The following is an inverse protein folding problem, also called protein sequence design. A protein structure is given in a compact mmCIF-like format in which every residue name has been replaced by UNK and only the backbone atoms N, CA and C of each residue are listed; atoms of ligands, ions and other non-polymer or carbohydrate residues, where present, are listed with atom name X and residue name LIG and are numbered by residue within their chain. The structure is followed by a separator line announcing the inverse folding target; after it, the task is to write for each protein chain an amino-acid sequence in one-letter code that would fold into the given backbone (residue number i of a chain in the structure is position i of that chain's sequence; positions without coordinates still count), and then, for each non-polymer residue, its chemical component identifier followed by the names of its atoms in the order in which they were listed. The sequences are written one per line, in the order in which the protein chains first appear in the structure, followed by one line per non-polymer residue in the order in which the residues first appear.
data_IF_161229287777
#
_entry.id   IF_161229287777
#
_cell.length_a   1.000
_cell.length_b   1.000
_cell.length_c   1.000
_cell.angle_alpha   90.00
_cell.angle_beta   90.00
_cell.angle_gamma   90.00
#
_symmetry.space_group_name_H-M   'P 1'
#
loop_
_entity.id
_entity.type
_entity.pdbx_description
1 polymer ?
#
# COMPACT_ATOMS: atom_id res chain seq x y z
N UNK A 1 12.61 23.06 -25.18
CA UNK A 1 11.75 23.94 -24.05
C UNK A 1 11.65 22.67 -22.60
N UNK A 2 10.95 21.21 -23.28
CA UNK A 2 10.62 20.46 -22.22
C UNK A 2 11.73 19.54 -21.97
N UNK A 3 12.50 19.42 -22.60
CA UNK A 3 13.72 18.77 -22.97
C UNK A 3 15.06 19.09 -21.89
N UNK A 4 14.62 20.44 -21.92
CA UNK A 4 15.75 21.76 -20.73
C UNK A 4 15.48 21.46 -19.55
N UNK A 5 14.10 21.13 -19.39
CA UNK A 5 13.34 21.08 -17.97
C UNK A 5 13.88 19.65 -16.66
N UNK A 6 14.25 20.12 -15.56
CA UNK A 6 13.92 18.76 -14.70
C UNK A 6 13.13 17.46 -14.95
N UNK A 7 13.44 16.26 -14.47
CA UNK A 7 12.82 15.25 -15.04
C UNK A 7 11.60 15.13 -14.30
N UNK A 8 11.31 15.61 -12.93
CA UNK A 8 10.67 15.81 -12.21
C UNK A 8 9.18 16.81 -12.45
N UNK A 9 10.18 17.99 -13.36
CA UNK A 9 8.91 18.73 -13.95
C UNK A 9 8.62 18.72 -15.37
N UNK A 10 8.87 17.22 -16.25
CA UNK A 10 8.72 17.65 -17.38
C UNK A 10 6.97 17.13 -17.97
N UNK A 11 6.43 16.21 -17.14
CA UNK A 11 5.60 15.45 -17.09
C UNK A 11 4.55 16.89 -16.51
N UNK A 12 4.14 17.30 -15.58
CA UNK A 12 3.86 18.84 -15.25
C UNK A 12 3.67 19.38 -15.82
N UNK A 13 4.79 20.03 -16.76
CA UNK A 13 4.71 21.05 -17.88
C UNK A 13 4.27 20.65 -19.31
N UNK A 14 4.53 19.08 -19.65
CA UNK A 14 3.54 18.46 -20.53
C UNK A 14 2.19 18.96 -20.37
N UNK A 15 1.40 18.07 -19.51
CA UNK A 15 0.25 18.10 -19.18
C UNK A 15 -0.74 19.73 -19.14
N UNK A 16 0.37 20.61 -18.50
CA UNK A 16 0.08 22.55 -18.91
C UNK A 16 0.09 22.65 -20.16
N UNK A 17 1.17 22.27 -20.74
CA UNK A 17 1.39 22.76 -22.49
C UNK A 17 0.32 21.56 -22.93
N UNK A 18 -0.25 20.76 -22.51
CA UNK A 18 -1.35 19.93 -23.33
C UNK A 18 -3.01 20.64 -23.32
N UNK A 19 -2.57 21.17 -22.21
CA UNK A 19 -3.96 21.33 -21.72
C UNK A 19 -4.15 22.61 -22.28
N UNK A 20 -3.58 23.41 -22.50
CA UNK A 20 -3.38 24.77 -23.23
C UNK A 20 -2.80 24.75 -24.60
N UNK A 21 -2.67 23.66 -25.18
CA UNK A 21 -2.85 24.02 -26.37
C UNK A 21 -4.34 23.23 -27.19
N UNK A 22 -4.97 22.22 -26.34
CA UNK A 22 -6.05 21.89 -26.25
C UNK A 22 -7.14 22.61 -26.65
N UNK A 23 -6.87 23.88 -25.87
CA UNK A 23 -7.54 25.50 -25.22
C UNK A 23 -7.46 26.29 -26.47
N UNK A 24 -6.54 26.54 -26.99
CA UNK A 24 -6.11 26.95 -28.43
C UNK A 24 -6.71 26.31 -29.78
N UNK A 25 -6.31 25.22 -29.81
CA UNK A 25 -7.57 24.36 -30.60
C UNK A 25 -9.33 24.05 -30.27
N UNK A 26 -9.48 24.60 -29.53
CA UNK A 26 -10.94 24.65 -29.09
C UNK A 26 -11.81 26.69 -29.80
N UNK A 27 -10.46 27.32 -29.83
CA UNK A 27 -10.66 28.68 -29.79
C UNK A 27 -9.92 28.76 -31.46
N UNK A 28 -9.73 27.42 -31.87
CA UNK A 28 -9.47 28.21 -33.73
C UNK A 28 -8.43 28.71 -33.91
N UNK A 29 -7.21 28.99 -33.05
CA UNK A 29 -5.83 29.38 -32.84
C UNK A 29 -5.16 28.50 -33.63
N UNK A 30 -5.20 27.02 -33.99
CA UNK A 30 -4.27 25.91 -34.28
C UNK A 30 -5.07 25.00 -34.73
N UNK A 31 -4.80 24.46 -35.53
CA UNK A 31 -5.25 23.36 -36.12
C UNK A 31 -4.62 22.00 -35.36
N UNK A 32 -3.88 21.84 -35.48
CA UNK A 32 -3.18 20.50 -34.66
C UNK A 32 -2.14 21.00 -33.15
N UNK A 33 -2.45 20.22 -32.30
CA UNK A 33 -1.29 20.38 -31.09
C UNK A 33 -0.49 19.52 -31.26
N UNK A 34 0.69 20.58 -31.32
CA UNK A 34 1.96 20.25 -31.48
C UNK A 34 2.81 18.99 -30.43
N UNK A 35 2.50 18.68 -29.49
CA UNK A 35 2.93 18.06 -28.36
C UNK A 35 1.94 16.61 -28.97
N UNK A 36 2.96 15.62 -29.61
CA UNK A 36 2.50 14.50 -29.40
C UNK A 36 2.16 13.43 -28.23
N UNK A 37 1.34 12.89 -27.56
CA UNK A 37 1.17 11.87 -26.80
C UNK A 37 2.17 11.18 -26.78
N UNK A 38 3.20 11.16 -26.87
CA UNK A 38 4.34 10.52 -26.04
C UNK A 38 4.32 10.66 -24.56
N UNK A 39 4.09 9.90 -24.41
CA UNK A 39 4.01 9.13 -22.53
C UNK A 39 5.44 9.05 -22.58
N UNK A 40 6.42 10.34 -22.34
CA UNK A 40 7.61 9.67 -21.40
C UNK A 40 7.19 8.66 -20.37
N UNK A 41 7.46 7.18 -20.76
CA UNK A 41 7.51 6.45 -19.40
C UNK A 41 8.71 6.50 -18.88
N UNK A 42 8.54 7.49 -17.99
CA UNK A 42 9.90 7.61 -16.82
C UNK A 42 9.36 6.25 -16.26
N UNK A 43 10.43 5.12 -16.24
CA UNK A 43 10.44 4.23 -15.60
C UNK A 43 9.70 4.54 -13.99
N UNK A 44 9.09 4.23 -13.80
CA UNK A 44 8.02 4.00 -12.08
C UNK A 44 9.28 4.20 -11.27
N UNK A 45 9.86 5.34 -10.62
CA UNK A 45 10.71 4.99 -9.69
C UNK A 45 10.54 3.80 -8.75
N UNK A 46 11.22 2.87 -9.08
CA UNK A 46 11.35 1.61 -8.35
C UNK A 46 11.66 2.05 -7.32
N UNK A 47 10.63 1.85 -6.17
CA UNK A 47 10.70 1.94 -4.45
C UNK A 47 11.54 0.57 -4.10
N UNK A 48 12.73 1.21 -3.50
CA UNK A 48 13.29 -0.07 -3.25
C UNK A 48 13.09 -0.72 -1.89
N UNK A 49 12.69 -2.27 -1.97
CA UNK A 49 12.30 -3.10 -1.40
C UNK A 49 13.43 -3.35 -0.09
N UNK A 50 12.66 -3.52 0.90
CA UNK A 50 13.57 -3.70 2.01
C UNK A 50 14.46 -4.80 1.96
N UNK A 51 15.68 -5.00 2.24
CA UNK A 51 17.03 -6.15 2.48
C UNK A 51 16.19 -7.07 3.26
N UNK A 52 16.57 -8.20 3.37
CA UNK A 52 16.31 -9.34 4.02
C UNK A 52 17.12 -9.36 5.61
N UNK A 53 18.11 -8.76 5.82
CA UNK A 53 18.53 -7.78 7.02
C UNK A 53 17.15 -6.96 7.77
N UNK A 54 16.62 -5.74 6.84
CA UNK A 54 15.75 -5.19 7.53
C UNK A 54 14.31 -5.23 7.43
N UNK A 55 14.09 -6.56 6.60
CA UNK A 55 12.69 -7.03 7.08
C UNK A 55 12.74 -8.17 8.48
N UNK A 56 14.10 -8.95 8.25
CA UNK A 56 14.31 -9.67 9.68
C UNK A 56 14.42 -8.68 11.02
N UNK A 57 14.97 -7.67 11.24
CA UNK A 57 14.80 -6.73 12.12
C UNK A 57 13.17 -5.85 12.17
N UNK A 58 12.84 -6.17 11.40
CA UNK A 58 11.40 -5.09 10.99
C UNK A 58 10.49 -6.29 12.15
N UNK A 59 10.40 -7.41 11.66
CA UNK A 59 9.47 -8.62 12.31
C UNK A 59 10.02 -8.78 13.73
N UNK A 60 11.27 -9.06 13.55
CA UNK A 60 11.62 -8.90 15.04
C UNK A 60 10.95 -7.62 16.19
N UNK A 61 11.27 -6.49 15.62
CA UNK A 61 10.40 -5.67 16.46
C UNK A 61 9.35 -5.46 16.40
N UNK A 62 8.19 -5.90 15.32
CA UNK A 62 6.81 -6.06 15.56
C UNK A 62 6.84 -7.48 16.74
N UNK A 63 7.36 -8.20 16.75
CA UNK A 63 7.06 -9.71 17.86
C UNK A 63 7.88 -8.54 19.21
N UNK A 64 8.58 -8.11 19.38
CA UNK A 64 9.09 -7.44 20.76
C UNK A 64 8.48 -6.74 21.59
N UNK A 65 8.64 -5.36 20.45
CA UNK A 65 7.47 -3.84 21.45
C UNK A 65 6.17 -3.59 20.84
N UNK A 66 5.90 -4.49 19.59
CA UNK A 66 4.35 -4.74 19.31
C UNK A 66 3.16 -4.38 20.42
N UNK A 67 3.41 -5.31 21.14
CA UNK A 67 2.67 -5.31 22.71
C UNK A 67 2.40 -3.86 23.48
N UNK A 68 3.56 -3.21 23.37
CA UNK A 68 4.17 -1.92 23.97
C UNK A 68 3.55 -0.82 22.90
N UNK A 69 3.27 -1.03 21.63
CA UNK A 69 2.89 -0.12 20.82
C UNK A 69 2.04 -1.15 19.88
N UNK A 70 0.81 -1.23 20.04
CA UNK A 70 -0.29 -2.35 19.90
C UNK A 70 -0.56 -1.53 18.31
N UNK A 71 -1.14 -0.23 18.62
CA UNK A 71 -1.54 0.37 17.22
C UNK A 71 -0.36 0.60 15.72
N UNK A 72 0.44 0.94 16.00
CA UNK A 72 1.76 1.20 15.18
C UNK A 72 2.34 0.00 14.84
N UNK A 73 2.24 -1.10 15.60
CA UNK A 73 2.94 -2.51 15.04
C UNK A 73 1.61 -3.13 14.35
N UNK A 74 0.24 -2.83 14.84
CA UNK A 74 -0.49 -3.80 13.73
C UNK A 74 -0.75 -2.89 12.39
N UNK A 75 -0.68 -1.43 12.22
CA UNK A 75 -0.38 -0.50 11.13
C UNK A 75 0.39 -1.24 10.20
N UNK A 76 1.68 -0.92 11.03
CA UNK A 76 3.09 -1.92 10.16
C UNK A 76 2.90 -3.16 9.76
N UNK A 77 2.25 -3.93 10.48
CA UNK A 77 2.63 -5.35 10.08
C UNK A 77 1.26 -5.27 9.13
N UNK A 78 0.18 -4.72 8.87
CA UNK A 78 -1.09 -4.57 8.14
C UNK A 78 -0.03 -4.18 6.63
N UNK A 79 0.79 -3.41 6.07
CA UNK A 79 1.50 -2.82 5.46
C UNK A 79 2.18 -4.20 4.99
N UNK A 80 3.13 -4.25 5.94
CA UNK A 80 4.38 -5.54 5.63
C UNK A 80 4.37 -6.92 5.19
N UNK A 81 3.20 -7.55 5.84
CA UNK A 81 2.77 -8.90 5.77
C UNK A 81 1.70 -8.97 5.35
N UNK A 82 1.12 -8.28 4.43
CA UNK A 82 -0.78 -8.02 3.84
C UNK A 82 -0.16 -7.36 2.41
N UNK A 83 0.65 -6.45 2.39
CA UNK A 83 0.52 -5.42 1.12
C UNK A 83 -0.35 -4.18 1.60
N UNK A 84 -1.44 -4.01 2.69
CA UNK A 84 -2.73 -2.79 2.55
C UNK A 84 -2.33 -1.95 2.83
N UNK A 85 -2.76 -1.44 1.40
CA UNK A 85 -2.56 -0.27 1.29
C UNK A 85 -3.33 0.85 2.15
N UNK A 86 -2.37 2.13 2.67
CA UNK A 86 -2.93 3.27 3.92
C UNK A 86 -4.52 3.73 3.41
N UNK A 87 -4.85 3.71 2.45
CA UNK A 87 -6.35 4.32 1.51
C UNK A 87 -7.26 3.18 2.28
N UNK A 88 -6.69 1.99 2.56
CA UNK A 88 -7.91 0.41 2.29
C UNK A 88 -7.91 0.61 3.86
N UNK A 89 -6.75 0.84 4.59
CA UNK A 89 -6.32 0.65 5.84
C UNK A 89 -7.34 1.36 6.91
N UNK A 90 -7.59 2.86 6.53
CA UNK A 90 -8.44 3.77 7.12
C UNK A 90 -9.94 3.34 6.82
N UNK A 91 -10.51 2.45 5.95
CA UNK A 91 -11.54 2.18 5.43
C UNK A 91 -11.93 1.04 6.54
N UNK A 92 -11.36 0.38 7.11
CA UNK A 92 -11.44 -0.53 8.10
C UNK A 92 -12.72 -1.05 8.86
N UNK A 93 -13.59 -0.90 9.09
CA UNK A 93 -14.65 -0.77 9.85
C UNK A 93 -14.49 -2.07 10.90
N UNK A 94 -14.80 -1.77 12.01
CA UNK A 94 -14.96 -2.74 13.46
C UNK A 94 -15.66 -4.33 12.94
N UNK A 95 -16.79 -3.63 12.64
CA UNK A 95 -17.96 -4.98 11.94
C UNK A 95 -16.92 -5.85 10.89
N UNK A 96 -15.83 -5.42 10.04
CA UNK A 96 -14.95 -6.13 9.60
C UNK A 96 -14.13 -7.33 10.22
N UNK A 97 -13.84 -7.53 11.16
CA UNK A 97 -13.09 -7.88 12.09
C UNK A 97 -13.38 -9.10 13.11
N UNK A 98 -13.29 -10.20 12.13
CA UNK A 98 -13.48 -11.66 12.83
C UNK A 98 -12.08 -12.65 13.82
N UNK A 99 -12.13 -11.64 14.96
CA UNK A 99 -11.08 -12.38 15.77
C UNK A 99 -11.18 -13.98 15.99
N UNK A 100 -12.31 -14.85 16.12
CA UNK A 100 -12.50 -16.12 16.62
C UNK A 100 -12.13 -16.46 14.76
N UNK A 101 -12.66 -16.09 13.34
CA UNK A 101 -11.57 -16.66 12.63
C UNK A 101 -10.34 -15.84 12.01
N UNK A 102 -9.76 -15.39 12.81
CA UNK A 102 -8.44 -14.35 12.40
C UNK A 102 -8.73 -13.97 11.07
N UNK A 103 -9.57 -13.37 11.11
CA UNK A 103 -9.86 -12.38 9.61
C UNK A 103 -10.34 -10.62 9.64
N UNK A 104 -10.15 -10.26 8.66
CA UNK A 104 -10.64 -8.73 8.44
C UNK A 104 -11.02 -8.94 6.98
N UNK A 105 -12.36 -8.88 6.98
CA UNK A 105 -13.18 -8.65 5.77
C UNK A 105 -12.86 -7.07 5.31
N UNK A 106 -12.65 -7.43 4.15
CA UNK A 106 -12.16 -6.54 3.10
C UNK A 106 -13.15 -5.80 1.65
N UNK A 107 -13.68 -4.53 1.95
CA UNK A 107 -14.76 -4.44 0.65
C UNK A 107 -13.69 -4.72 -0.43
N UNK A 108 -14.43 -5.37 -2.20
CA UNK A 108 -14.00 -5.49 -3.15
C UNK A 108 -12.40 -5.62 -3.37
N UNK A 109 -11.55 -6.66 -2.27
CA UNK A 109 -10.20 -6.97 -2.11
C UNK A 109 -10.16 -8.25 -1.41
N UNK A 110 -9.31 -9.41 -1.86
CA UNK A 110 -9.30 -10.46 -0.94
C UNK A 110 -8.88 -10.00 0.45
N UNK A 111 -9.90 -11.18 1.80
CA UNK A 111 -9.58 -10.94 3.21
C UNK A 111 -8.52 -11.08 3.68
N UNK A 112 -8.00 -10.16 4.35
CA UNK A 112 -6.67 -10.59 5.41
C UNK A 112 -6.89 -11.75 6.47
N UNK A 113 -6.24 -12.68 6.15
CA UNK A 113 -6.00 -13.72 7.37
C UNK A 113 -4.90 -13.32 8.42
N UNK A 114 -5.20 -13.11 9.49
CA UNK A 114 -4.12 -12.69 10.10
C UNK A 114 -3.46 -13.76 11.26
N UNK A 115 -2.28 -13.36 11.08
CA UNK A 115 -1.14 -14.02 11.71
C UNK A 115 -0.96 -13.83 13.34
N UNK A 116 -1.00 -15.50 14.36
CA UNK A 116 -1.26 -15.03 15.68
C UNK A 116 -0.47 -13.73 16.16
N UNK A 117 0.62 -13.23 15.85
CA UNK A 117 1.14 -12.03 16.12
C UNK A 117 0.55 -10.86 16.02
N UNK A 118 -0.40 -10.88 14.83
CA UNK A 118 -1.31 -10.22 14.81
C UNK A 118 -2.89 -9.66 15.21
N UNK A 119 -3.23 -10.78 15.79
CA UNK A 119 -4.19 -11.43 16.76
C UNK A 119 -3.85 -10.60 17.75
N UNK A 120 -2.82 -10.98 18.85
CA UNK A 120 -2.27 -10.07 19.80
C UNK A 120 -2.81 -8.81 19.57
N UNK A 121 -1.47 -8.34 19.11
CA UNK A 121 -1.53 -7.15 18.29
C UNK A 121 -3.08 -6.21 18.36
N UNK A 122 -4.37 -6.91 17.49
CA UNK A 122 -5.05 -6.47 17.10
C UNK A 122 -6.05 -7.00 19.03
N UNK A 123 -5.81 -7.27 19.44
CA UNK A 123 -6.45 -7.64 20.82
C UNK A 123 -5.90 -6.69 21.92
N UNK A 124 -4.59 -6.37 21.90
CA UNK A 124 -4.07 -5.39 23.02
C UNK A 124 -4.42 -3.79 22.10
N UNK A 125 -4.52 -3.45 21.56
CA UNK A 125 -5.10 -2.62 20.56
C UNK A 125 -6.67 -2.00 20.69
N UNK A 126 -7.02 -3.27 20.55
CA UNK A 126 -8.51 -3.02 20.92
C UNK A 126 -9.02 -2.71 22.25
N UNK A 127 -8.18 -3.45 23.36
CA UNK A 127 -7.89 -2.40 24.89
C UNK A 127 -7.93 -0.90 25.11
N UNK A 128 -6.80 -0.86 24.37
CA UNK A 128 -6.08 0.43 23.78
C UNK A 128 -7.22 1.56 23.50
N UNK A 129 -7.89 0.94 22.55
CA UNK A 129 -9.46 1.58 21.98
C UNK A 129 -10.42 2.02 22.58
N UNK A 130 -10.55 1.03 23.61
CA UNK A 130 -12.00 1.45 24.69
C UNK A 130 -11.57 2.95 25.81
N UNK A 131 -10.06 3.46 25.22
CA UNK A 131 -9.65 4.35 26.11
C UNK A 131 -10.13 6.05 25.98
N UNK A 132 -10.06 5.83 24.01
CA UNK A 132 -10.42 6.70 23.34
C UNK A 132 -11.35 7.44 23.32
N UNK A 133 -11.36 8.67 23.79
CA UNK A 133 -12.73 9.55 24.02
C UNK A 133 -14.05 9.22 22.99
N UNK A 134 -13.52 8.72 21.52
CA UNK A 134 -14.55 8.52 21.13
C UNK A 134 -14.92 7.31 20.00
N UNK A 135 -14.60 6.31 21.10
CA UNK A 135 -14.86 4.70 21.16
C UNK A 135 -15.76 4.04 20.73
N UNK A 136 -16.62 5.00 21.18
CA UNK A 136 -18.35 4.11 20.61
C UNK A 136 -19.21 5.10 19.79
N UNK A 137 -18.78 6.40 19.39
CA UNK A 137 -19.18 6.64 18.16
C UNK A 137 -18.52 6.51 16.85
N UNK A 138 -17.18 5.93 16.53
CA UNK A 138 -16.68 5.80 15.08
C UNK A 138 -16.68 4.25 15.31
N UNK A 139 -17.31 3.60 14.11
CA UNK A 139 -17.21 2.65 13.70
C UNK A 139 -15.99 2.22 13.11
N UNK A 140 -14.98 3.15 12.52
CA UNK A 140 -13.80 2.60 12.17
C UNK A 140 -12.93 1.53 13.11
N UNK A 141 -11.79 0.85 12.41
CA UNK A 141 -11.02 0.13 13.23
C UNK A 141 -10.29 0.86 14.10
N UNK A 142 -9.51 1.69 13.22
CA UNK A 142 -8.38 2.31 13.75
C UNK A 142 -8.70 3.94 13.69
N UNK A 143 -8.51 4.39 15.12
CA UNK A 143 -9.37 6.25 15.39
C UNK A 143 -8.10 6.64 15.92
N UNK A 144 -8.25 7.77 16.15
CA UNK A 144 -7.43 9.15 16.95
C UNK A 144 -7.75 8.86 18.45
N UNK A 145 -6.41 9.00 19.26
CA UNK A 145 -6.47 9.34 20.52
C UNK A 145 -6.41 10.93 20.69
N UNK A 146 -7.60 11.79 20.15
CA UNK A 146 -7.77 12.95 20.17
C UNK A 146 -8.35 13.58 21.76
N UNK A 147 -8.43 14.84 21.99
CA UNK A 147 -8.92 15.27 22.34
C UNK A 147 -9.62 16.54 21.59
N UNK A 148 -11.01 16.49 21.82
CA UNK A 148 -11.71 18.19 20.70
C UNK A 148 -12.68 17.87 19.88
N UNK A 149 -13.25 18.55 19.53
CA UNK A 149 -14.88 18.02 18.55
C UNK A 149 -14.69 17.30 17.15
N UNK A 150 -14.34 16.40 17.49
CA UNK A 150 -14.53 15.24 16.15
C UNK A 150 -15.73 14.75 16.19
N UNK A 151 -16.08 15.28 14.73
CA UNK A 151 -16.83 14.46 14.17
C UNK A 151 -17.12 13.17 14.16
N UNK A 152 -18.51 12.26 14.88
CA UNK A 152 -18.60 10.71 14.82
C UNK A 152 -18.07 10.46 13.75
N UNK A 153 -17.69 9.21 13.55
CA UNK A 153 -17.67 7.97 12.48
C UNK A 153 -16.29 8.59 11.50
N UNK A 154 -15.19 9.11 11.68
CA UNK A 154 -14.51 10.35 10.66
C UNK A 154 -13.21 9.05 10.82
N UNK A 155 -12.53 8.52 9.93
CA UNK A 155 -11.21 7.78 9.72
C UNK A 155 -10.31 8.37 9.95
N UNK A 156 -9.27 7.68 10.41
CA UNK A 156 -7.82 8.66 10.10
C UNK A 156 -7.41 8.92 8.94
N UNK A 157 -6.90 9.84 8.92
CA UNK A 157 -5.99 10.50 7.76
C UNK A 157 -4.89 9.04 7.13
N UNK A 158 -4.53 9.32 5.30
CA UNK A 158 -3.57 8.72 5.34
C UNK A 158 -2.45 9.04 5.55
N UNK A 159 -2.16 10.16 6.02
CA UNK A 159 -0.84 11.24 6.54
C UNK A 159 -0.66 10.86 7.93
N UNK A 160 -1.71 10.71 8.76
CA UNK A 160 -1.72 9.75 9.68
C UNK A 160 -1.36 8.27 9.91
N UNK A 161 -1.60 7.43 9.45
CA UNK A 161 -1.53 6.57 9.45
C UNK A 161 0.09 6.25 9.09
N UNK A 162 0.77 6.97 7.75
CA UNK A 162 1.93 7.26 7.28
C UNK A 162 2.80 7.50 8.56
N UNK A 163 2.44 8.13 9.49
CA UNK A 163 3.31 8.82 10.66
C UNK A 163 3.75 7.72 11.23
N UNK A 164 2.67 6.94 11.89
CA UNK A 164 2.55 6.00 12.64
C UNK A 164 3.42 5.13 11.99
N UNK A 165 3.46 4.30 10.96
CA UNK A 165 3.82 3.55 10.24
C UNK A 165 5.38 3.77 10.73
N UNK A 166 5.45 5.51 10.15
CA UNK A 166 7.16 5.51 10.21
C UNK A 166 7.64 5.61 11.25
N UNK A 167 7.11 6.08 11.98
CA UNK A 167 7.56 6.37 13.82
C UNK A 167 7.82 5.04 14.45
N UNK A 168 6.98 4.04 13.68
CA UNK A 168 7.40 2.34 14.74
C UNK A 168 8.30 1.45 13.58
N UNK A 169 8.07 1.94 12.27
CA UNK A 169 9.15 1.09 11.37
C UNK A 169 10.57 1.50 11.00
N UNK A 170 10.42 3.05 10.88
CA UNK A 170 11.55 3.41 10.21
C UNK A 170 10.96 3.93 8.57
N UNK A 171 9.98 2.72 8.14
CA UNK A 171 9.84 3.24 6.78
C UNK A 171 8.64 3.35 6.31
N UNK A 172 8.28 3.78 5.01
CA UNK A 172 6.68 4.35 4.43
C UNK A 172 6.09 3.12 4.38
N UNK A 173 4.49 3.21 4.61
CA UNK A 173 3.40 2.49 4.10
C UNK A 173 3.86 1.39 2.80
N UNK A 174 4.51 2.29 1.93
CA UNK A 174 4.50 2.22 0.40
C UNK A 174 5.83 1.26 0.52
N UNK A 175 6.99 1.40 1.03
CA UNK A 175 8.01 0.29 0.92
C UNK A 175 7.84 -0.81 1.88
N UNK A 176 6.86 -1.18 2.29
CA UNK A 176 6.95 -2.05 3.34
C UNK A 176 5.81 -3.27 2.58
N UNK A 177 4.89 -2.21 1.91
CA UNK A 177 3.89 -3.08 0.78
C UNK A 177 4.83 -3.19 -1.04
N UNK A 178 5.67 -2.54 -0.93
CA UNK A 178 6.18 -2.83 -1.83
C UNK A 178 6.76 -4.15 -1.91
N UNK A 179 8.13 -4.21 -0.52
CA UNK A 179 8.76 -5.64 -0.18
C UNK A 179 7.73 -6.74 -0.32
N UNK A 180 6.29 -6.51 0.58
CA UNK A 180 6.11 -8.14 0.77
C UNK A 180 5.55 -8.14 -0.55
N UNK A 181 5.06 -7.55 -1.42
CA UNK A 181 4.32 -7.58 -3.10
C UNK A 181 5.70 -8.23 -3.97
N UNK A 182 6.65 -7.90 -4.16
CA UNK A 182 8.03 -8.69 -4.52
C UNK A 182 8.50 -9.81 -3.79
N UNK A 183 8.28 -10.13 -2.44
CA UNK A 183 8.68 -11.24 -1.92
C UNK A 183 7.66 -12.65 -2.02
N UNK A 184 5.86 -11.95 -2.47
CA UNK A 184 5.23 -13.00 -2.77
C UNK A 184 5.35 -13.21 -4.17
N UNK A 185 5.28 -12.08 -4.99
CA UNK A 185 5.87 -12.49 -6.77
C UNK A 185 7.19 -13.61 -6.96
N UNK A 186 8.03 -13.05 -6.25
CA UNK A 186 8.98 -14.38 -6.33
C UNK A 186 8.84 -15.44 -6.21
N UNK A 187 8.09 -15.81 -5.13
CA UNK A 187 8.15 -17.27 -4.21
C UNK A 187 6.42 -17.64 -5.28
N UNK A 188 5.59 -16.87 -5.84
CA UNK A 188 4.58 -17.28 -5.88
C UNK A 188 3.99 -17.28 -7.56
N UNK A 189 5.09 -16.26 -8.01
CA UNK A 189 4.66 -15.84 -9.41
C UNK A 189 3.43 -14.17 -9.20
N UNK A 190 3.48 -13.48 -10.08
CA UNK A 190 2.72 -12.37 -10.35
C UNK A 190 1.46 -12.78 -10.54
N UNK A 191 0.89 -13.81 -10.98
CA UNK A 191 -0.43 -14.05 -10.76
C UNK A 191 -1.37 -14.44 -9.65
N UNK A 192 -0.29 -15.00 -8.74
CA UNK A 192 -0.32 -14.85 -7.16
C UNK A 192 -0.82 -13.27 -7.01
N UNK A 193 -0.47 -12.09 -6.95
CA UNK A 193 -0.78 -10.94 -7.02
C UNK A 193 -1.98 -10.26 -7.11
N UNK A 194 -2.13 -10.77 -8.13
CA UNK A 194 -4.04 -10.32 -8.71
C UNK A 194 -4.63 -11.33 -7.70
N UNK A 195 -4.60 -12.32 -7.55
CA UNK A 195 -5.73 -13.28 -6.75
C UNK A 195 -5.55 -13.27 -5.24
N UNK A 196 -4.44 -13.17 -4.87
CA UNK A 196 -4.19 -13.17 -3.35
C UNK A 196 -4.60 -11.35 -3.05
N UNK A 197 -3.86 -10.44 -3.99
CA UNK A 197 -4.07 -9.26 -3.25
C UNK A 197 -5.03 -8.45 -4.13
N UNK A 198 -5.56 -8.65 -5.09
CA UNK A 198 -6.25 -8.09 -5.73
C UNK A 198 -5.94 -6.57 -6.59
N UNK A 199 -4.32 -6.93 -7.05
CA UNK A 199 -3.76 -6.22 -7.89
C UNK A 199 -3.75 -6.26 -9.71
N UNK A 200 -4.17 -5.58 -10.28
CA UNK A 200 -4.19 -5.53 -11.53
C UNK A 200 -3.00 -6.12 -12.60
N UNK A 201 -3.29 -7.17 -13.76
CA UNK A 201 -2.39 -7.53 -14.16
C UNK A 201 -0.77 -6.19 -14.45
N UNK A 202 -1.80 -5.25 -14.94
CA UNK A 202 -0.62 -4.34 -15.22
C UNK A 202 0.06 -4.10 -13.77
N UNK A 203 -0.34 -4.20 -12.66
CA UNK A 203 0.72 -3.89 -11.45
C UNK A 203 1.37 -4.81 -11.17
N UNK A 204 0.70 -6.38 -11.03
CA UNK A 204 1.59 -7.36 -10.90
C UNK A 204 2.71 -7.58 -12.02
N UNK A 205 2.89 -7.57 -12.83
CA UNK A 205 4.19 -7.41 -13.63
C UNK A 205 5.19 -6.66 -13.33
N UNK A 206 4.93 -5.48 -12.59
CA UNK A 206 5.70 -4.41 -12.27
C UNK A 206 6.89 -5.14 -11.11
N UNK A 207 6.42 -6.37 -10.27
CA UNK A 207 7.15 -7.08 -9.35
C UNK A 207 7.43 -8.44 -9.39
N UNK A 208 7.06 -9.08 -10.37
CA UNK A 208 7.73 -10.04 -11.25
C UNK A 208 7.67 -10.00 -12.83
N UNK A 209 8.65 -10.77 -13.61
CA UNK A 209 8.42 -11.14 -14.80
C UNK A 209 7.71 -12.15 -14.95
N UNK A 210 6.70 -12.11 -15.81
CA UNK A 210 5.76 -13.32 -16.33
C UNK A 210 6.68 -14.36 -17.23
N UNK A 211 7.59 -13.87 -17.38
CA UNK A 211 8.43 -14.65 -18.88
C UNK A 211 9.56 -15.72 -17.74
N UNK A 212 9.95 -14.98 -16.77
CA UNK A 212 10.93 -15.41 -16.03
C UNK A 212 9.88 -16.83 -14.92
N UNK A 213 8.90 -16.38 -14.57
CA UNK A 213 8.28 -17.32 -14.12
C UNK A 213 7.96 -18.55 -14.94
N UNK A 214 7.13 -18.84 -15.84
CA UNK A 214 6.83 -19.18 -16.67
C UNK A 214 8.29 -20.28 -16.72
N UNK A 215 9.22 -20.04 -17.22
CA UNK A 215 10.19 -20.43 -17.72
C UNK A 215 10.54 -21.24 -16.07
N UNK A 216 10.86 -20.41 -14.85
CA UNK A 216 10.82 -21.32 -13.89
C UNK A 216 10.27 -22.76 -13.29
N UNK A 217 8.41 -21.93 -13.94
CA UNK A 217 7.90 -23.45 -13.38
C UNK A 217 7.99 -24.75 -14.23
N UNK A 218 8.36 -23.97 -15.37
CA UNK A 218 8.69 -25.02 -16.69
C UNK A 218 9.76 -25.82 -16.35
N UNK A 219 10.54 -25.66 -16.11
CA UNK A 219 11.88 -26.12 -15.77
C UNK A 219 11.68 -26.96 -14.48
N UNK A 220 11.08 -27.14 -13.41
CA UNK A 220 11.13 -27.30 -12.17
C UNK A 220 9.83 -28.70 -12.68
N UNK A 221 8.55 -28.35 -13.81
CA UNK A 221 7.92 -29.35 -13.94
C UNK A 221 8.67 -30.51 -15.26
N UNK A 222 9.90 -30.20 -15.44
CA UNK A 222 10.68 -30.73 -16.23
C UNK A 222 12.03 -31.75 -15.41
N UNK A 223 12.09 -31.64 -14.28
CA UNK A 223 13.03 -32.26 -13.56
C UNK A 223 14.77 -30.89 -13.17
N UNK A 224 13.86 -30.09 -13.84
CA UNK A 224 15.57 -29.29 -14.49
C UNK A 224 15.69 -28.06 -13.85
N UNK A 225 15.83 -28.51 -12.35
CA UNK A 225 15.70 -27.23 -11.38
C UNK A 225 16.64 -27.94 -9.93
#
# INVERSE_FOLDING_TARGET
YLLSLPASNRECSRKDLYQFFKFAKRKRCIFTIPITDYRTREMPRVCEALTYQEQRMLYHKIKEDGVSFPYEALLTSLCFLHAVQSMRIKEIKLSAVNVERKVIHMKDVPDIYLMPIEIVLLIEYMQMRKEFPNNESNTHLFIKRTRGDYLPDNPVSKTFITSMVRKFSGFTPQVLRITCLQEMAALNGPNFLREAYGISATHAGRYGSYEEYLVEEALKDAGLS
#
